data_IF_522698496543
#
_entry.id   IF_522698496543
#
_cell.length_a   1.000
_cell.length_b   1.000
_cell.length_c   1.000
_cell.angle_alpha   90.00
_cell.angle_beta   90.00
_cell.angle_gamma   90.00
#
_symmetry.space_group_name_H-M   'P 1'
#
loop_
_entity.id
_entity.type
_entity.pdbx_description
1 polymer ?
#
# COMPACT_ATOMS: atom_id res chain seq x y z
N UNK A 1 -21.47 2.01 -6.69
CA UNK A 1 -20.80 3.48 -7.30
C UNK A 1 -19.34 3.85 -6.22
N UNK A 2 -18.72 3.15 -6.70
CA UNK A 2 -17.38 4.33 -6.53
C UNK A 2 -15.80 3.80 -6.92
N UNK A 3 -15.83 4.84 -7.76
CA UNK A 3 -14.74 4.54 -9.24
C UNK A 3 -12.95 4.94 -8.80
N UNK A 4 -12.45 5.12 -7.28
CA UNK A 4 -11.12 5.63 -7.45
C UNK A 4 -10.00 4.85 -6.86
N UNK A 5 -9.40 3.70 -7.47
CA UNK A 5 -8.29 3.31 -7.29
C UNK A 5 -7.50 4.57 -8.03
N UNK A 6 -6.59 5.10 -6.40
CA UNK A 6 -5.49 5.38 -6.82
C UNK A 6 -5.05 7.23 -7.94
N UNK A 7 -5.65 7.25 -8.51
CA UNK A 7 -5.67 8.07 -9.57
C UNK A 7 -6.69 8.98 -10.14
N UNK A 8 -6.91 9.96 -9.65
CA UNK A 8 -7.86 11.63 -9.98
C UNK A 8 -8.11 12.01 -10.93
N UNK A 9 -8.80 12.59 -11.57
CA UNK A 9 -9.50 12.62 -13.24
C UNK A 9 -8.58 14.42 -13.28
N UNK A 10 -7.68 14.11 -14.34
CA UNK A 10 -7.03 15.68 -14.82
C UNK A 10 -7.95 16.13 -16.40
N UNK A 11 -8.73 16.91 -15.68
CA UNK A 11 -9.56 17.60 -16.70
C UNK A 11 -8.62 18.98 -17.79
N UNK A 12 -8.53 18.87 -18.78
CA UNK A 12 -7.80 19.82 -19.32
C UNK A 12 -8.50 20.63 -20.08
N UNK A 13 -8.70 22.11 -19.99
CA UNK A 13 -9.15 23.19 -20.96
C UNK A 13 -8.40 24.45 -20.65
N UNK A 14 -8.01 24.30 -21.82
CA UNK A 14 -6.69 25.50 -22.42
C UNK A 14 -7.49 26.55 -22.17
N UNK A 15 -7.06 27.96 -21.91
CA UNK A 15 -7.58 29.72 -22.49
C UNK A 15 -6.29 30.45 -22.26
N UNK A 16 -5.20 30.69 -23.59
CA UNK A 16 -4.10 31.80 -23.02
C UNK A 16 -4.90 32.82 -23.57
N UNK A 17 -4.27 34.13 -23.36
CA UNK A 17 -4.00 35.25 -23.85
C UNK A 17 -3.64 36.53 -23.23
N UNK A 18 -2.86 37.08 -22.61
CA UNK A 18 -2.39 38.69 -22.73
C UNK A 18 -2.39 39.42 -21.61
N UNK A 19 -1.81 40.39 -20.77
CA UNK A 19 -0.69 40.85 -21.00
C UNK A 19 0.55 41.26 -19.66
N UNK A 20 1.82 41.51 -20.21
CA UNK A 20 2.90 41.79 -19.19
C UNK A 20 2.50 42.77 -18.07
N UNK A 21 3.18 42.17 -16.81
CA UNK A 21 4.02 43.04 -16.11
C UNK A 21 5.29 42.10 -15.25
N UNK A 22 6.31 42.62 -15.58
CA UNK A 22 7.71 42.28 -15.00
C UNK A 22 7.60 41.43 -14.00
N UNK A 23 7.94 40.57 -13.66
CA UNK A 23 9.12 39.83 -12.75
C UNK A 23 10.30 39.14 -13.28
N UNK A 24 11.42 39.54 -12.59
CA UNK A 24 12.46 39.22 -13.16
C UNK A 24 12.82 37.87 -12.25
N UNK A 25 14.05 37.39 -12.70
CA UNK A 25 14.56 35.69 -12.61
C UNK A 25 14.17 34.28 -12.54
N UNK A 26 15.19 33.98 -13.25
CA UNK A 26 14.40 32.36 -13.56
C UNK A 26 14.71 31.51 -12.52
N UNK A 27 13.78 30.49 -12.84
CA UNK A 27 14.08 29.27 -12.23
C UNK A 27 13.52 29.04 -10.85
N UNK A 28 12.26 29.61 -10.59
CA UNK A 28 11.21 28.79 -9.75
C UNK A 28 11.19 27.84 -9.31
N UNK A 29 10.88 26.52 -10.95
CA UNK A 29 10.89 25.75 -10.74
C UNK A 29 12.36 24.52 -10.91
N UNK A 30 13.30 24.64 -11.32
CA UNK A 30 14.14 24.39 -10.83
C UNK A 30 14.79 24.17 -9.44
N UNK A 31 14.54 25.34 -8.76
CA UNK A 31 14.77 25.73 -7.48
C UNK A 31 13.56 24.47 -6.69
N UNK A 32 11.86 23.90 -7.01
CA UNK A 32 11.41 23.44 -6.88
C UNK A 32 11.40 21.65 -6.78
N UNK A 33 12.66 21.61 -7.45
CA UNK A 33 13.10 20.17 -8.28
C UNK A 33 14.41 20.03 -6.87
N UNK A 34 15.04 21.30 -6.29
CA UNK A 34 16.33 21.06 -6.02
C UNK A 34 16.38 20.55 -4.33
N UNK A 35 15.60 21.18 -4.14
CA UNK A 35 15.22 21.09 -1.69
C UNK A 35 13.76 20.34 -1.76
N UNK A 36 14.23 18.62 -1.18
CA UNK A 36 13.14 17.98 -0.67
C UNK A 36 14.11 17.62 0.39
N UNK A 37 13.44 18.83 1.38
CA UNK A 37 13.39 18.94 3.00
C UNK A 37 12.19 19.91 3.37
N UNK A 38 12.82 21.21 2.65
CA UNK A 38 11.28 22.41 3.30
C UNK A 38 10.20 22.05 2.65
N UNK A 39 9.90 21.51 1.39
CA UNK A 39 8.38 21.09 1.00
C UNK A 39 7.42 20.57 1.57
N UNK A 40 7.97 19.35 3.03
CA UNK A 40 7.52 18.71 3.81
C UNK A 40 7.69 19.56 4.87
N UNK A 41 8.28 20.72 5.54
CA UNK A 41 8.87 21.84 6.88
C UNK A 41 8.81 20.90 8.25
N UNK A 42 9.45 19.77 7.78
CA UNK A 42 9.86 18.83 8.79
C UNK A 42 11.34 19.64 9.37
N UNK A 43 11.78 20.32 10.12
CA UNK A 43 12.98 20.85 10.42
C UNK A 43 13.24 19.27 11.58
N UNK A 44 14.17 18.80 10.55
CA UNK A 44 14.44 17.47 11.10
C UNK A 44 15.79 18.31 11.58
N UNK A 45 16.42 17.34 12.98
CA UNK A 45 17.81 17.75 13.15
C UNK A 45 18.99 17.46 12.06
N UNK A 46 20.02 18.36 11.86
CA UNK A 46 21.25 17.95 10.76
C UNK A 46 21.43 16.47 11.14
N UNK A 47 21.47 15.90 9.99
CA UNK A 47 22.17 14.37 10.00
C UNK A 47 20.43 13.55 10.14
N UNK A 48 19.71 13.83 10.18
CA UNK A 48 18.25 13.33 10.45
C UNK A 48 18.05 12.57 9.09
N UNK A 49 18.06 13.49 7.88
CA UNK A 49 18.13 12.72 6.85
C UNK A 49 19.22 12.09 6.17
N UNK A 50 18.86 11.14 5.57
CA UNK A 50 19.71 9.80 4.55
C UNK A 50 19.66 9.39 3.28
N UNK A 51 19.84 10.10 2.49
CA UNK A 51 19.44 10.79 1.10
C UNK A 51 18.16 10.75 0.98
N UNK A 52 16.88 10.06 0.37
CA UNK A 52 15.54 9.73 0.03
C UNK A 52 14.80 9.37 1.22
N UNK A 53 15.89 9.32 2.76
CA UNK A 53 15.42 8.11 3.70
C UNK A 53 15.31 8.98 4.74
N UNK A 54 14.43 9.32 5.70
CA UNK A 54 14.21 9.88 7.30
C UNK A 54 14.34 9.00 8.34
N UNK A 55 15.04 9.06 9.56
CA UNK A 55 15.06 8.17 10.80
C UNK A 55 14.43 8.55 11.77
N UNK A 56 13.27 7.26 12.05
CA UNK A 56 12.41 6.78 12.95
C UNK A 56 12.31 8.44 14.19
N UNK A 57 13.77 7.78 14.82
CA UNK A 57 13.71 8.22 15.69
C UNK A 57 13.95 9.98 15.52
N UNK A 58 14.03 10.60 14.65
CA UNK A 58 13.55 11.89 14.10
C UNK A 58 12.39 12.54 14.22
N UNK A 59 11.67 11.48 13.42
CA UNK A 59 9.81 11.66 13.45
C UNK A 59 9.50 11.38 14.85
N UNK A 60 9.21 10.50 15.75
CA UNK A 60 9.08 10.21 17.12
C UNK A 60 9.76 11.58 17.56
N UNK A 61 10.71 11.94 17.89
CA UNK A 61 11.05 13.12 18.77
C UNK A 61 9.94 14.38 17.75
N UNK A 62 10.07 14.42 16.65
CA UNK A 62 8.99 15.61 16.63
C UNK A 62 7.62 15.43 16.83
N UNK A 63 7.30 14.20 17.12
CA UNK A 63 5.58 14.29 17.26
C UNK A 63 5.53 14.40 18.82
N UNK A 64 6.41 13.85 19.90
CA UNK A 64 6.63 14.19 21.09
C UNK A 64 6.38 15.53 21.55
N UNK A 65 7.11 16.81 20.39
CA UNK A 65 7.74 17.78 20.66
C UNK A 65 6.40 18.91 19.99
N UNK A 66 5.30 18.17 19.48
CA UNK A 66 4.37 19.11 18.86
C UNK A 66 2.91 18.78 19.94
N UNK A 67 2.92 19.61 20.56
CA UNK A 67 1.22 19.86 21.46
C UNK A 67 0.39 20.04 20.17
N UNK A 68 -0.77 19.31 20.06
CA UNK A 68 -1.88 19.64 19.77
C UNK A 68 -3.09 20.29 20.62
N UNK A 69 -3.29 21.52 20.81
CA UNK A 69 -4.47 21.94 21.27
C UNK A 69 -5.91 22.04 20.51
N UNK A 70 -7.29 22.43 20.94
CA UNK A 70 -7.86 23.00 20.03
C UNK A 70 -7.48 24.15 19.10
N UNK A 71 -7.02 25.04 19.81
CA UNK A 71 -7.05 26.04 18.94
C UNK A 71 -5.68 26.12 18.01
N UNK A 72 -5.05 24.55 18.12
CA UNK A 72 -4.13 24.70 16.84
C UNK A 72 -4.31 24.87 15.27
N UNK A 73 -3.25 25.68 14.85
CA UNK A 73 -3.48 25.96 13.01
C UNK A 73 -3.62 24.94 12.56
N UNK A 74 -4.63 24.54 11.66
CA UNK A 74 -4.57 23.42 10.87
C UNK A 74 -3.85 23.08 9.95
N UNK A 75 -2.83 24.12 9.65
CA UNK A 75 -1.64 23.65 8.89
C UNK A 75 -0.63 22.71 9.88
N UNK A 76 -0.68 23.04 11.29
CA UNK A 76 0.51 22.87 12.16
C UNK A 76 0.01 20.57 12.29
N UNK A 77 -1.63 20.79 12.16
CA UNK A 77 -2.85 19.29 12.79
C UNK A 77 -2.01 18.74 11.38
N UNK A 78 -2.09 19.08 10.19
CA UNK A 78 -2.13 18.72 9.10
C UNK A 78 -0.28 18.01 8.94
N UNK A 79 0.94 18.80 9.56
CA UNK A 79 1.63 18.32 9.61
C UNK A 79 2.16 17.23 10.33
N UNK A 80 1.63 17.54 11.55
CA UNK A 80 1.52 16.51 12.80
C UNK A 80 1.12 15.44 12.07
N UNK A 81 0.03 15.15 11.05
CA UNK A 81 -1.03 13.68 11.03
C UNK A 81 -0.01 13.32 9.69
N UNK A 82 0.75 14.16 8.97
CA UNK A 82 1.51 13.43 8.07
C UNK A 82 2.85 12.76 8.65
N UNK A 83 3.31 13.15 10.05
CA UNK A 83 3.99 12.82 10.98
C UNK A 83 3.99 11.36 11.09
N UNK A 84 2.83 11.37 11.75
CA UNK A 84 2.20 9.91 12.32
C UNK A 84 1.77 8.77 10.84
N UNK A 85 1.52 9.69 9.81
CA UNK A 85 1.03 8.50 8.68
C UNK A 85 2.38 8.05 8.13
N UNK A 86 3.25 9.18 8.37
CA UNK A 86 5.11 8.29 7.76
C UNK A 86 5.55 7.68 8.72
N UNK A 87 5.50 7.73 10.22
CA UNK A 87 6.01 6.48 11.15
C UNK A 87 5.05 5.49 11.00
N UNK A 88 3.48 5.19 10.60
CA UNK A 88 2.89 4.25 10.63
C UNK A 88 2.84 3.11 9.46
N UNK A 89 3.14 3.94 8.37
CA UNK A 89 3.56 3.47 6.79
C UNK A 89 4.94 2.86 7.11
N UNK A 90 5.53 3.69 7.28
CA UNK A 90 7.20 3.09 7.35
C UNK A 90 7.71 2.49 8.02
N UNK A 91 7.35 2.32 9.50
CA UNK A 91 7.58 1.99 10.66
C UNK A 91 7.11 0.34 11.28
N UNK A 92 5.59 0.49 10.55
CA UNK A 92 4.98 -0.71 11.52
C UNK A 92 3.86 -1.41 9.76
N UNK A 93 3.31 -0.61 8.86
CA UNK A 93 2.87 -1.09 7.92
C UNK A 93 3.39 -1.57 6.57
N UNK A 94 4.41 -0.91 6.15
CA UNK A 94 5.68 -1.47 5.07
C UNK A 94 7.47 -1.20 5.45
N UNK A 95 7.61 -1.47 6.55
CA UNK A 95 8.54 -1.47 7.07
C UNK A 95 9.52 -1.89 6.09
N UNK A 96 10.79 -1.83 5.88
CA UNK A 96 11.92 -2.44 4.90
C UNK A 96 13.18 -2.88 5.28
N UNK A 97 14.32 -3.39 4.87
CA UNK A 97 15.30 -3.75 5.69
C UNK A 97 16.28 -2.89 6.09
N UNK A 98 15.69 -1.26 6.02
CA UNK A 98 16.18 -0.31 6.21
C UNK A 98 16.61 -0.19 7.96
N UNK A 99 16.85 -0.76 8.86
CA UNK A 99 16.78 -0.77 9.86
C UNK A 99 15.54 0.35 10.57
N UNK A 100 16.21 1.51 10.46
CA UNK A 100 15.29 2.78 11.18
C UNK A 100 15.19 3.97 10.08
N UNK A 101 15.39 3.38 8.96
CA UNK A 101 15.14 4.73 8.07
C UNK A 101 13.68 4.32 7.57
N UNK A 102 12.77 5.29 7.39
CA UNK A 102 11.87 5.49 6.53
C UNK A 102 11.64 6.05 5.04
N UNK A 103 11.52 5.75 3.97
CA UNK A 103 11.42 6.35 2.97
C UNK A 103 10.44 7.31 3.04
N UNK A 104 10.66 8.62 2.21
CA UNK A 104 10.28 9.76 2.05
C UNK A 104 9.09 9.97 0.81
N UNK A 105 9.49 8.97 -0.06
CA UNK A 105 8.59 8.00 -1.17
C UNK A 105 7.28 8.17 -0.50
N UNK A 106 6.66 7.49 0.40
CA UNK A 106 5.60 8.10 1.30
C UNK A 106 4.65 9.03 1.40
N UNK A 107 5.51 9.90 2.30
CA UNK A 107 5.48 11.61 2.00
C UNK A 107 4.59 12.29 1.00
N UNK A 108 5.04 11.96 -0.28
CA UNK A 108 4.22 12.12 -1.70
C UNK A 108 3.11 11.85 -1.70
N UNK A 109 2.78 10.68 -1.00
CA UNK A 109 1.49 10.26 -1.32
C UNK A 109 0.48 10.90 -0.27
N UNK A 110 1.23 11.39 0.95
CA UNK A 110 0.80 12.01 1.83
C UNK A 110 0.65 13.73 1.99
N UNK A 111 1.00 14.39 0.50
CA UNK A 111 0.45 15.48 0.22
C UNK A 111 -0.74 15.82 0.48
N UNK A 112 -1.47 14.85 -0.31
CA UNK A 112 -3.28 15.18 -0.27
C UNK A 112 -3.48 14.42 0.58
N UNK A 113 -3.95 14.59 1.96
CA UNK A 113 -4.64 13.45 3.08
C UNK A 113 -6.41 13.70 3.34
N UNK A 114 -6.65 14.58 2.62
CA UNK A 114 -8.10 13.93 2.39
C UNK A 114 -7.90 13.06 1.08
N UNK A 115 -7.49 12.89 -0.06
CA UNK A 115 -7.07 12.04 -0.80
C UNK A 115 -6.78 10.65 -0.41
N UNK A 116 -5.85 10.79 0.76
CA UNK A 116 -5.68 9.34 0.97
C UNK A 116 -6.29 8.55 1.78
N UNK A 117 -7.26 9.03 2.46
CA UNK A 117 -8.64 8.42 3.18
C UNK A 117 -9.16 7.40 1.87
N UNK A 118 -9.04 7.89 0.32
CA UNK A 118 -9.73 6.87 -0.26
C UNK A 118 -8.95 5.86 -0.99
N UNK A 119 -7.40 5.39 -0.47
CA UNK A 119 -6.69 4.55 -0.92
C UNK A 119 -6.74 3.10 -0.05
N UNK A 120 -7.05 1.56 -0.27
CA UNK A 120 -6.83 0.51 0.16
C UNK A 120 -5.33 0.53 0.55
N UNK A 121 -5.20 0.81 1.62
CA UNK A 121 -4.06 1.10 2.87
C UNK A 121 -4.02 -0.19 3.01
N UNK A 122 -4.73 -1.22 3.25
CA UNK A 122 -4.76 -2.79 4.10
C UNK A 122 -4.45 -3.61 2.24
N UNK A 123 -4.95 -3.19 1.24
CA UNK A 123 -4.31 -4.11 0.20
C UNK A 123 -2.85 -3.37 -0.17
N UNK A 124 -2.10 -2.64 0.17
CA UNK A 124 -1.09 -1.58 -0.36
C UNK A 124 -0.44 -2.60 1.34
N UNK A 125 -0.65 -2.77 1.95
CA UNK A 125 -0.23 -3.47 3.32
C UNK A 125 0.29 -4.92 2.72
N UNK A 126 -0.81 -5.51 2.39
CA UNK A 126 -0.58 -7.16 1.63
C UNK A 126 0.29 -7.25 0.41
N UNK A 127 -0.23 -6.21 -0.73
CA UNK A 127 1.33 -6.46 -1.90
C UNK A 127 2.25 -6.01 -1.38
N UNK A 128 2.86 -5.31 -0.36
CA UNK A 128 4.64 -4.94 0.19
C UNK A 128 4.46 -5.80 1.15
N UNK A 129 3.95 -6.77 2.06
CA UNK A 129 4.31 -8.45 2.49
C UNK A 129 4.51 -9.70 1.72
N UNK A 130 3.69 -9.82 0.52
CA UNK A 130 3.45 -10.46 -0.12
C UNK A 130 5.38 -10.16 -1.05
N UNK A 131 5.74 -9.10 -1.63
CA UNK A 131 6.77 -8.91 -2.12
C UNK A 131 8.23 -9.16 -1.51
N UNK A 132 7.91 -8.61 -0.11
CA UNK A 132 9.31 -8.67 1.02
C UNK A 132 9.15 -10.23 1.32
N UNK A 133 7.70 -11.07 1.14
CA UNK A 133 7.90 -13.03 1.55
C UNK A 133 8.56 -13.27 0.37
N UNK A 134 8.25 -13.08 -1.32
CA UNK A 134 9.06 -13.77 -2.00
C UNK A 134 10.65 -13.26 -1.89
N UNK A 135 10.89 -11.97 -2.27
CA UNK A 135 12.11 -11.48 -1.62
C UNK A 135 13.02 -12.29 -0.53
N UNK A 136 12.31 -12.77 0.67
CA UNK A 136 13.35 -13.51 1.78
C UNK A 136 13.23 -15.16 1.32
N UNK A 137 12.31 -15.41 0.12
CA UNK A 137 12.65 -16.67 0.01
C UNK A 137 13.75 -16.72 -1.27
N UNK A 138 14.32 -15.79 -1.78
CA UNK A 138 15.62 -15.76 -2.89
C UNK A 138 17.07 -16.23 -1.79
N UNK A 139 17.81 -16.94 -2.41
CA UNK A 139 18.79 -16.79 -2.14
C UNK A 139 19.99 -15.81 -1.35
N UNK A 140 20.12 -16.02 -0.06
CA UNK A 140 21.22 -15.08 0.53
C UNK A 140 20.50 -14.07 0.82
N UNK A 141 19.00 -13.79 1.04
CA UNK A 141 18.65 -12.92 2.59
C UNK A 141 18.89 -13.20 3.45
N UNK A 142 18.87 -12.04 4.31
CA UNK A 142 18.95 -12.06 5.87
C UNK A 142 18.16 -11.32 6.68
N UNK A 143 17.20 -10.70 5.44
CA UNK A 143 15.94 -10.03 6.45
C UNK A 143 14.83 -9.92 5.51
N UNK A 144 13.88 -10.23 6.20
CA UNK A 144 12.78 -9.73 5.83
C UNK A 144 11.89 -8.59 6.30
N UNK A 145 11.12 -7.78 5.48
CA UNK A 145 10.78 -6.34 5.77
C UNK A 145 9.28 -7.38 5.52
N UNK A 146 7.87 -5.84 5.90
CA UNK A 146 6.63 -6.02 5.98
C UNK A 146 6.25 -5.97 7.71
N UNK A 147 4.67 -5.94 7.11
CA UNK A 147 4.03 -6.09 8.31
C UNK A 147 3.94 -7.71 8.98
N UNK A 148 4.85 -8.03 9.75
CA UNK A 148 4.96 -9.67 10.13
C UNK A 148 4.76 -9.88 11.22
N UNK A 149 4.06 -8.71 11.74
CA UNK A 149 2.69 -9.36 12.53
C UNK A 149 1.73 -10.03 12.26
N UNK A 150 1.27 -9.52 10.98
CA UNK A 150 -0.04 -10.23 9.44
C UNK A 150 0.46 -11.53 9.43
N UNK A 151 1.77 -12.00 9.92
CA UNK A 151 1.97 -13.93 9.56
C UNK A 151 1.55 -14.41 10.83
N UNK A 152 2.20 -13.80 11.97
CA UNK A 152 2.34 -14.37 13.12
C UNK A 152 0.69 -14.19 13.79
N UNK A 153 -0.41 -13.99 12.99
CA UNK A 153 -1.50 -15.11 13.80
C UNK A 153 -2.21 -16.12 13.70
N UNK A 154 -2.94 -16.67 14.73
CA UNK A 154 -3.61 -17.87 14.26
C UNK A 154 -4.75 -17.52 13.43
N UNK A 155 -4.99 -17.72 12.57
CA UNK A 155 -5.78 -18.12 11.25
C UNK A 155 -7.23 -18.57 11.94
N UNK A 156 -8.09 -17.80 11.88
CA UNK A 156 -9.11 -18.37 12.50
C UNK A 156 -10.53 -18.00 11.05
N UNK A 157 -11.21 -18.49 10.79
CA UNK A 157 -11.98 -18.58 9.57
C UNK A 157 -13.05 -16.84 10.24
N UNK A 158 -13.04 -16.41 9.01
CA UNK A 158 -14.09 -14.96 9.44
C UNK A 158 -15.17 -15.43 9.77
N UNK A 159 -15.71 -15.21 11.05
CA UNK A 159 -16.79 -14.92 11.31
C UNK A 159 -18.03 -13.60 10.78
N UNK A 160 -18.27 -14.25 9.16
CA UNK A 160 -19.25 -13.56 8.44
C UNK A 160 -20.49 -13.02 9.49
N UNK A 161 -21.00 -13.85 10.02
CA UNK A 161 -22.09 -13.12 11.00
C UNK A 161 -21.73 -12.33 11.75
N UNK A 162 -20.23 -11.91 12.28
CA UNK A 162 -19.93 -11.16 13.42
C UNK A 162 -20.10 -9.68 13.28
N UNK A 163 -21.31 -9.06 14.05
CA UNK A 163 -21.45 -7.50 14.08
C UNK A 163 -20.36 -6.82 14.03
N UNK A 164 -18.91 -7.24 14.66
CA UNK A 164 -18.12 -6.27 15.01
C UNK A 164 -17.59 -6.60 13.67
N UNK A 165 -16.66 -7.75 12.61
CA UNK A 165 -16.76 -7.50 11.35
C UNK A 165 -17.01 -6.95 10.48
N UNK A 166 -18.68 -7.69 10.64
CA UNK A 166 -19.53 -6.58 9.48
C UNK A 166 -19.57 -5.50 9.62
N UNK A 167 -19.66 -4.57 11.01
CA UNK A 167 -19.57 -3.05 11.44
C UNK A 167 -18.67 -2.44 10.35
N UNK A 168 -17.59 -3.29 10.63
CA UNK A 168 -16.01 -2.69 9.67
C UNK A 168 -16.54 -2.56 8.16
N UNK A 169 -16.78 -4.04 7.95
CA UNK A 169 -16.68 -4.53 6.38
C UNK A 169 -18.23 -4.10 5.76
N UNK A 170 -19.17 -3.16 6.37
CA UNK A 170 -20.23 -2.59 5.53
C UNK A 170 -19.84 -1.08 4.89
N UNK A 171 -18.69 -0.90 5.08
CA UNK A 171 -18.39 0.34 4.59
C UNK A 171 -17.39 0.09 3.43
N UNK A 172 -16.92 -1.16 3.35
CA UNK A 172 -15.64 -1.79 2.48
C UNK A 172 -16.00 -2.92 1.38
N UNK A 173 -17.42 -3.47 1.52
CA UNK A 173 -17.54 -4.14 0.50
C UNK A 173 -16.80 -5.54 0.88
N UNK A 174 -17.07 -6.03 1.69
CA UNK A 174 -16.22 -8.03 2.46
C UNK A 174 -16.57 -8.56 1.35
N UNK A 175 -17.14 -8.32 0.05
CA UNK A 175 -16.73 -9.87 -1.05
C UNK A 175 -15.68 -9.08 -1.47
N UNK A 176 -15.02 -8.27 -1.66
CA UNK A 176 -13.88 -7.98 -2.54
C UNK A 176 -12.46 -8.54 -1.83
N UNK A 177 -12.78 -9.15 -0.77
CA UNK A 177 -11.80 -9.91 0.25
C UNK A 177 -11.38 -11.35 -0.63
N UNK A 178 -12.44 -12.04 -1.67
CA UNK A 178 -12.32 -12.88 -2.36
C UNK A 178 -11.97 -12.56 -3.81
N UNK A 179 -11.48 -11.86 -4.27
CA UNK A 179 -11.77 -11.29 -5.25
C UNK A 179 -10.11 -11.36 -5.62
N UNK A 180 -9.66 -12.25 -6.77
CA UNK A 180 -8.59 -12.62 -7.45
C UNK A 180 -8.05 -11.53 -7.86
N UNK A 181 -7.38 -10.58 -7.97
CA UNK A 181 -7.10 -9.78 -8.29
C UNK A 181 -5.01 -8.83 -8.05
N UNK A 182 -4.80 -7.82 -8.89
CA UNK A 182 -3.66 -7.47 -8.32
C UNK A 182 -3.93 -6.30 -7.28
N UNK A 183 -3.35 -6.51 -6.28
CA UNK A 183 -2.83 -5.88 -5.33
C UNK A 183 -1.78 -4.59 -5.68
N UNK A 184 -2.12 -3.51 -5.73
CA UNK A 184 -0.78 -2.41 -6.50
C UNK A 184 -0.44 -1.47 -5.08
N UNK A 185 0.83 -1.21 -5.30
CA UNK A 185 1.77 -0.33 -4.19
C UNK A 185 2.55 0.59 -4.52
N UNK A 186 2.65 1.52 -5.28
CA UNK A 186 3.69 2.09 -6.34
C UNK A 186 4.24 1.29 -7.31
N UNK A 187 5.52 0.96 -7.01
CA UNK A 187 6.38 -0.14 -8.00
C UNK A 187 5.47 -1.81 -7.97
N UNK A 188 5.52 -1.51 -6.48
CA UNK A 188 4.88 -3.16 -6.22
C UNK A 188 3.59 -3.88 -6.91
N UNK A 189 3.39 -4.54 -7.23
CA UNK A 189 2.69 -5.38 -8.18
C UNK A 189 2.14 -6.69 -7.45
N UNK A 190 1.04 -7.18 -6.49
CA UNK A 190 1.44 -8.75 -6.48
C UNK A 190 0.06 -9.53 -6.49
N UNK A 191 -0.04 -10.56 -6.99
CA UNK A 191 -1.05 -11.10 -6.91
C UNK A 191 -2.20 -11.90 -5.87
N UNK A 192 -3.11 -10.81 -5.46
CA UNK A 192 -4.15 -11.61 -4.29
C UNK A 192 -4.97 -13.04 -5.14
N UNK A 193 -4.47 -14.54 -4.18
CA UNK A 193 -4.74 -15.17 -4.15
C UNK A 193 -5.97 -15.88 -3.25
N UNK A 194 -7.16 -15.65 -2.78
CA UNK A 194 -7.51 -15.83 -2.17
C UNK A 194 -8.23 -17.47 -2.13
N UNK A 195 -8.63 -17.96 -3.58
CA UNK A 195 -8.83 -18.87 -3.93
C UNK A 195 -7.68 -20.65 -3.11
N UNK A 196 -6.98 -19.48 -2.74
CA UNK A 196 -5.75 -20.93 -1.92
C UNK A 196 -6.21 -20.85 -0.40
N UNK A 197 -6.95 -20.05 -0.02
CA UNK A 197 -7.74 -19.89 1.50
C UNK A 197 -9.03 -19.98 1.64
N UNK A 198 -9.74 -20.99 0.73
CA UNK A 198 -11.41 -20.91 0.53
C UNK A 198 -11.57 -20.98 2.03
N UNK A 199 -11.47 -22.21 2.50
CA UNK A 199 -11.98 -22.40 4.12
C UNK A 199 -11.79 -21.30 5.16
N UNK A 200 -11.14 -19.87 4.97
CA UNK A 200 -11.29 -18.87 5.78
C UNK A 200 -12.05 -17.74 5.68
N UNK A 201 -13.19 -18.61 4.44
CA UNK A 201 -14.14 -17.51 4.16
C UNK A 201 -15.29 -18.59 3.95
N UNK A 202 -15.20 -19.65 4.52
CA UNK A 202 -16.28 -20.70 5.31
C UNK A 202 -16.58 -21.12 3.71
N UNK A 203 -15.70 -21.37 2.96
CA UNK A 203 -15.78 -22.20 1.53
C UNK A 203 -15.06 -23.28 1.45
N UNK A 204 -15.14 -24.12 0.62
CA UNK A 204 -14.75 -25.81 0.09
C UNK A 204 -13.88 -25.40 -0.76
N UNK A 205 -12.86 -25.99 0.19
CA UNK A 205 -11.22 -25.63 -0.60
C UNK A 205 -11.43 -26.64 -1.96
N UNK A 206 -10.82 -26.66 -2.92
CA UNK A 206 -10.10 -27.42 -3.82
C UNK A 206 -8.66 -27.37 -4.01
N UNK A 207 -8.09 -28.21 -4.86
CA UNK A 207 -6.69 -28.57 -4.92
C UNK A 207 -6.23 -26.93 -5.73
N UNK A 208 -5.47 -26.01 -5.26
CA UNK A 208 -5.39 -25.05 -6.26
C UNK A 208 -4.38 -25.09 -7.33
N UNK A 209 -4.83 -24.83 -8.21
CA UNK A 209 -3.53 -24.60 -9.46
C UNK A 209 -2.62 -24.25 -9.40
N UNK A 210 -1.71 -24.27 -9.99
CA UNK A 210 0.40 -23.63 -10.28
C UNK A 210 0.07 -22.31 -10.24
N UNK A 211 0.50 -21.61 -9.05
CA UNK A 211 1.01 -20.60 -9.21
C UNK A 211 1.18 -19.73 -10.67
N UNK A 212 0.94 -19.26 -11.56
CA UNK A 212 1.65 -18.52 -12.69
C UNK A 212 2.66 -17.34 -12.38
N UNK A 213 3.41 -17.61 -12.63
CA UNK A 213 5.20 -16.97 -12.63
C UNK A 213 5.17 -16.41 -13.76
N UNK A 214 4.31 -15.94 -14.55
CA UNK A 214 4.74 -15.38 -16.15
C UNK A 214 5.39 -14.21 -16.17
N UNK A 215 5.01 -13.44 -14.64
CA UNK A 215 5.46 -11.62 -14.91
C UNK A 215 6.84 -11.86 -13.71
N UNK A 216 7.52 -12.60 -13.16
CA UNK A 216 9.20 -12.23 -12.42
C UNK A 216 9.37 -10.62 -13.19
N UNK A 217 8.76 -10.10 -14.17
CA UNK A 217 9.61 -8.89 -14.97
C UNK A 217 8.95 -7.26 -13.49
N UNK A 218 7.58 -7.67 -12.91
CA UNK A 218 7.61 -7.13 -12.04
C UNK A 218 8.83 -7.31 -10.58
N UNK A 219 9.15 -8.59 -10.46
CA UNK A 219 9.94 -8.50 -9.31
C UNK A 219 11.69 -7.90 -9.50
N UNK A 220 11.84 -7.81 -10.49
CA UNK A 220 13.23 -6.79 -10.96
C UNK A 220 12.94 -5.44 -10.98
N UNK A 221 11.61 -4.92 -10.72
CA UNK A 221 11.40 -3.23 -10.30
C UNK A 221 11.67 -3.40 -8.81
N UNK A 222 13.11 -2.25 -8.88
CA UNK A 222 13.48 -2.29 -7.17
C UNK A 222 13.06 -1.00 -6.96
N UNK A 223 12.85 -0.38 -5.33
CA UNK A 223 12.51 0.45 -5.01
C UNK A 223 12.97 1.71 -4.97
N UNK A 224 14.42 1.83 -5.63
CA UNK A 224 15.19 2.72 -5.37
C UNK A 224 14.95 3.50 -6.65
N UNK A 225 14.49 5.12 -6.15
CA UNK A 225 15.00 6.64 -6.96
C UNK A 225 14.68 6.36 -8.36
N UNK A 226 13.45 5.74 -8.59
CA UNK A 226 12.41 6.17 -9.93
C UNK A 226 12.06 7.25 -10.13
N UNK A 227 12.80 8.46 -9.50
CA UNK A 227 11.58 9.68 -9.66
C UNK A 227 11.51 9.89 -11.28
N UNK A 228 10.23 10.39 -11.81
CA UNK A 228 9.55 10.79 -12.65
C UNK A 228 9.21 9.05 -13.28
N UNK A 229 9.16 8.16 -12.79
CA UNK A 229 8.42 7.19 -13.74
C UNK A 229 6.83 7.14 -13.75
N UNK A 230 6.21 7.02 -14.72
CA UNK A 230 4.66 6.75 -14.27
C UNK A 230 4.35 5.70 -14.28
N UNK A 231 4.23 5.26 -13.08
CA UNK A 231 3.55 3.93 -12.88
C UNK A 231 2.11 4.02 -12.63
N UNK A 232 1.60 4.87 -13.20
CA UNK A 232 -0.40 4.56 -14.06
C UNK A 232 -0.45 3.88 -15.39
N UNK A 233 1.26 4.50 -16.27
CA UNK A 233 1.12 4.23 -17.55
C UNK A 233 2.14 2.97 -17.61
N UNK A 234 2.82 2.28 -16.99
CA UNK A 234 3.70 1.13 -16.19
C UNK A 234 2.83 -0.12 -15.98
N UNK A 235 1.95 0.24 -15.12
CA UNK A 235 0.99 -0.68 -14.87
C UNK A 235 -0.59 -0.95 -15.21
N UNK A 236 -0.95 -0.18 -16.21
CA UNK A 236 -1.79 0.24 -17.21
C UNK A 236 -2.66 -1.22 -16.76
N UNK A 237 -2.28 -2.00 -17.21
CA UNK A 237 -2.20 -4.04 -17.42
C UNK A 237 -2.93 -4.20 -15.94
N UNK A 238 -2.21 -3.74 -15.22
CA UNK A 238 -2.67 -4.56 -13.43
C UNK A 238 -4.11 -3.50 -12.89
N UNK A 239 -4.05 -2.00 -13.29
CA UNK A 239 -4.77 -1.06 -13.14
C UNK A 239 -6.61 -1.91 -13.75
N UNK A 240 -5.85 -2.04 -15.03
CA UNK A 240 -6.96 -2.80 -15.51
C UNK A 240 -8.01 -4.00 -14.92
N UNK A 241 -6.99 -5.18 -14.58
CA UNK A 241 -7.32 -6.22 -13.99
C UNK A 241 -8.36 -5.83 -12.61
N UNK A 242 -7.62 -4.52 -11.70
CA UNK A 242 -7.79 -4.34 -10.65
C UNK A 242 -9.21 -3.67 -10.99
N UNK A 243 -9.52 -2.82 -11.96
CA UNK A 243 -11.26 -2.44 -12.51
C UNK A 243 -12.22 -2.89 -12.20
N UNK A 244 -11.85 -4.50 -13.07
CA UNK A 244 -12.06 -6.11 -12.99
C UNK A 244 -12.89 -6.80 -11.59
N UNK A 245 -12.20 -6.47 -10.71
CA UNK A 245 -12.15 -7.09 -9.62
C UNK A 245 -13.20 -8.21 -9.15
N UNK A 246 -14.40 -7.09 -9.29
CA UNK A 246 -15.89 -7.35 -8.63
C UNK A 246 -16.78 -8.74 -9.85
N UNK A 247 -15.93 -9.01 -10.87
CA UNK A 247 -15.66 -9.88 -11.88
C UNK A 247 -15.01 -11.10 -11.56
N UNK A 248 -14.22 -11.47 -10.64
CA UNK A 248 -12.85 -12.06 -10.44
C UNK A 248 -13.27 -12.17 -8.65
N UNK A 249 -14.67 -12.03 -8.36
CA UNK A 249 -14.57 -12.63 -6.70
C UNK A 249 -15.16 -14.06 -6.98
N UNK A 250 -14.37 -15.08 -6.07
CA UNK A 250 -14.30 -16.42 -6.16
C UNK A 250 -15.75 -17.06 -5.02
N UNK A 251 -16.82 -17.65 -5.73
CA UNK A 251 -17.69 -17.93 -4.92
C UNK A 251 -17.51 -19.50 -4.95
N UNK A 252 -17.52 -20.46 -4.41
CA UNK A 252 -17.82 -21.99 -3.88
C UNK A 252 -18.94 -22.07 -2.73
N UNK A 253 -18.83 -23.66 -3.20
CA UNK A 253 -20.18 -24.08 -1.64
C UNK A 253 -19.47 -23.63 -0.16
N UNK A 254 -20.47 -23.68 0.59
CA UNK A 254 -19.92 -23.75 2.05
C UNK A 254 -19.27 -24.73 2.27
N UNK A 255 -18.64 -25.01 3.59
CA UNK A 255 -18.63 -26.08 4.26
C UNK A 255 -19.32 -26.36 5.25
N UNK A 256 -19.77 -27.48 5.49
CA UNK A 256 -20.63 -27.90 7.05
C UNK A 256 -19.86 -28.01 8.21
N UNK A 257 -18.79 -28.11 7.92
CA UNK A 257 -17.68 -28.77 8.93
C UNK A 257 -16.35 -28.01 8.40
N UNK A 258 -15.36 -28.43 9.60
CA UNK A 258 -14.06 -27.65 9.13
C UNK A 258 -13.38 -28.72 8.56
N UNK A 259 -13.05 -29.93 8.42
CA UNK A 259 -13.02 -30.26 7.28
C UNK A 259 -13.10 -30.86 5.93
N UNK A 260 -14.33 -29.72 5.78
CA UNK A 260 -14.86 -30.49 4.57
C UNK A 260 -14.17 -29.70 3.52
N UNK A 261 -13.90 -30.69 2.44
CA UNK A 261 -13.08 -30.02 1.31
C UNK A 261 -13.04 -30.69 0.01
N UNK A 262 -13.08 -30.48 -0.94
CA UNK A 262 -12.79 -31.07 -2.42
C UNK A 262 -12.51 -32.70 -2.12
N UNK A 263 -12.35 -33.91 -3.01
CA UNK A 263 -11.77 -34.85 -3.32
C UNK A 263 -10.70 -34.71 -3.11
N UNK A 264 -10.21 -35.46 -2.54
CA UNK A 264 -8.00 -35.33 -3.03
C UNK A 264 -7.58 -34.35 -2.28
N UNK A 265 -8.34 -33.39 -1.75
CA UNK A 265 -7.26 -32.14 -1.33
C UNK A 265 -6.30 -32.48 0.26
N UNK A 266 -7.35 -33.15 0.87
CA UNK A 266 -6.12 -33.66 2.24
C UNK A 266 -4.53 -34.45 1.32
N UNK A 267 -5.23 -35.08 0.86
CA UNK A 267 -3.99 -35.71 0.46
C UNK A 267 -2.86 -35.24 -1.04
N UNK A 268 -3.43 -34.47 -1.18
CA UNK A 268 -2.70 -33.49 -1.74
C UNK A 268 -1.82 -32.27 -0.64
N UNK A 269 -2.27 -31.82 0.09
CA UNK A 269 -1.88 -31.01 0.93
C UNK A 269 -1.11 -31.73 1.88
N UNK A 270 -0.75 -32.52 2.34
CA UNK A 270 -0.18 -33.69 3.05
C UNK A 270 1.11 -33.93 2.68
N UNK A 271 1.02 -34.37 1.07
CA UNK A 271 1.96 -34.98 0.36
C UNK A 271 2.86 -34.17 -0.57
N UNK A 272 2.77 -33.09 -0.70
CA UNK A 272 3.27 -31.56 -1.30
C UNK A 272 4.16 -30.93 -0.38
#
# INVERSE_FOLDING_TARGET
MDRRAVYGPRDGTVLSQHRSDEILDGDIDEVLQAKRADVYRFRTRKGALKGPRLQVKAIIHHILRVHITPDTPYLTVVQYARAVALLLLGGTMCPDSSRNLVSLLYLAKLENIVATRNYSWGSAVLAFLYRELCNASEKGKAAIGGALQLVQFIWQPYDMESNVIMAYAKDFNPQLWRSICPLIFYAIVEMHHPERVLRQFGMMQNIPDQPEYSDMSLHKITRSNRTGTDWVLQHILYITKWQRRYDTIIQRQPISNRRDTDRGYWKWYTTT
#
